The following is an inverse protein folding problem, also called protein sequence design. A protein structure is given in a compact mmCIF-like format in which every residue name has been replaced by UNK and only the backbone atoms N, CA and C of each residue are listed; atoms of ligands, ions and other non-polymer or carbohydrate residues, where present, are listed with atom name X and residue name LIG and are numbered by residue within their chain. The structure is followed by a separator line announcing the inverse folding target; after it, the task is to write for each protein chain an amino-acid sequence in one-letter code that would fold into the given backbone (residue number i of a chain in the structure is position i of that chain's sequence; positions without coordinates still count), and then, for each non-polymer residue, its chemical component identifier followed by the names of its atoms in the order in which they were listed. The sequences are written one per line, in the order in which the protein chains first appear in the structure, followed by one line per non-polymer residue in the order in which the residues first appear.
data_IF_620765151009
#
_entry.id   IF_620765151009
#
_cell.length_a   1.000
_cell.length_b   1.000
_cell.length_c   1.000
_cell.angle_alpha   90.00
_cell.angle_beta   90.00
_cell.angle_gamma   90.00
#
_symmetry.space_group_name_H-M   'P 1'
#
loop_
_entity.id
_entity.type
_entity.pdbx_description
1 polymer ?
#
# COMPACT_ATOMS: atom_id res chain seq x y z
N UNK A 1 3.52 -2.36 -17.13
CA UNK A 1 4.36 -3.49 -18.49
C UNK A 1 4.09 -4.89 -18.02
N UNK A 2 4.43 -6.17 -18.72
CA UNK A 2 4.29 -7.81 -18.28
C UNK A 2 5.10 -8.01 -18.67
N UNK A 3 5.52 -9.46 -17.62
CA UNK A 3 6.63 -10.50 -18.54
C UNK A 3 6.23 -11.95 -17.60
N UNK A 4 6.27 -13.03 -18.60
CA UNK A 4 5.83 -14.60 -18.10
C UNK A 4 7.17 -14.81 -17.89
N UNK A 5 8.09 -14.43 -17.86
CA UNK A 5 9.70 -15.23 -17.84
C UNK A 5 10.58 -14.11 -16.93
N UNK A 6 10.31 -13.50 -16.88
CA UNK A 6 11.08 -11.80 -16.19
C UNK A 6 12.62 -11.17 -16.82
N UNK A 7 12.75 -11.73 -18.09
CA UNK A 7 13.45 -11.34 -19.13
C UNK A 7 13.19 -10.59 -20.41
N UNK A 8 11.80 -10.79 -20.52
CA UNK A 8 11.22 -10.13 -21.84
C UNK A 8 9.93 -9.59 -21.46
N UNK A 9 10.27 -7.97 -21.61
CA UNK A 9 9.25 -7.33 -21.21
C UNK A 9 7.77 -6.20 -21.88
N UNK A 10 6.74 -6.69 -21.88
CA UNK A 10 5.64 -5.73 -22.73
C UNK A 10 5.57 -4.76 -22.59
N UNK A 11 5.41 -3.50 -22.52
CA UNK A 11 4.79 -2.34 -22.60
C UNK A 11 3.01 -2.49 -22.86
N UNK A 12 2.70 -1.68 -21.73
CA UNK A 12 1.24 -1.78 -21.67
C UNK A 12 0.51 -1.08 -21.66
N UNK A 13 -0.35 -0.33 -22.21
CA UNK A 13 -1.14 1.09 -21.94
C UNK A 13 -2.24 1.21 -20.61
N UNK A 14 -1.92 2.14 -19.77
CA UNK A 14 -2.59 2.40 -18.58
C UNK A 14 -3.90 2.72 -18.97
N UNK A 15 -5.15 2.50 -18.19
CA UNK A 15 -6.51 2.96 -18.29
C UNK A 15 -6.98 4.72 -18.63
N UNK A 16 -5.46 5.16 -17.93
CA UNK A 16 -5.77 6.45 -17.22
C UNK A 16 -4.35 6.98 -17.21
N UNK A 17 -3.33 7.99 -17.76
CA UNK A 17 -2.25 8.83 -17.49
C UNK A 17 -2.37 9.27 -16.37
N UNK A 18 -1.90 8.49 -15.14
CA UNK A 18 -1.49 8.69 -13.89
C UNK A 18 -0.51 8.08 -13.48
N UNK A 19 0.11 9.00 -12.12
CA UNK A 19 1.23 8.54 -11.27
C UNK A 19 0.98 6.99 -10.79
N UNK A 20 0.99 5.94 -11.40
CA UNK A 20 1.20 4.84 -10.15
C UNK A 20 1.80 4.29 -9.81
N UNK A 21 1.67 4.02 -8.59
CA UNK A 21 2.90 3.93 -7.53
C UNK A 21 3.28 2.31 -7.35
N UNK A 22 2.11 1.61 -7.13
CA UNK A 22 1.73 0.11 -6.33
C UNK A 22 1.30 -0.35 -6.97
N UNK A 23 0.99 -1.60 -7.13
CA UNK A 23 0.51 -2.91 -7.84
C UNK A 23 0.63 -4.12 -6.69
N UNK A 24 -0.80 -4.54 -6.65
CA UNK A 24 -0.90 -5.90 -6.08
C UNK A 24 -1.94 -6.85 -6.28
N UNK A 25 -1.63 -8.35 -6.78
CA UNK A 25 -2.61 -9.06 -6.86
C UNK A 25 -3.59 -9.69 -5.80
N UNK A 26 -4.89 -9.96 -5.59
CA UNK A 26 -5.59 -10.45 -5.31
C UNK A 26 -6.97 -10.75 -5.73
N UNK A 27 -7.79 -11.88 -4.64
CA UNK A 27 -9.49 -12.25 -5.54
C UNK A 27 -9.41 -12.19 -7.17
N UNK A 28 -8.58 -12.38 -7.23
CA UNK A 28 -8.36 -12.87 -9.15
C UNK A 28 -8.46 -11.56 -9.68
N UNK A 29 -7.84 -10.60 -8.93
CA UNK A 29 -7.35 -8.67 -10.07
C UNK A 29 -5.87 -8.73 -9.43
N UNK A 30 -5.71 -8.11 -10.37
CA UNK A 30 -4.75 -6.36 -9.96
C UNK A 30 -5.48 -5.48 -9.88
N UNK A 31 -4.61 -5.08 -8.75
CA UNK A 31 -5.20 -3.53 -8.09
C UNK A 31 -3.79 -2.53 -8.60
N UNK A 32 -3.82 -1.36 -8.91
CA UNK A 32 -2.83 -0.52 -8.81
C UNK A 32 -3.65 1.13 -8.35
N UNK A 33 -2.86 1.62 -7.77
CA UNK A 33 -3.09 3.14 -6.88
C UNK A 33 -2.52 4.50 -7.60
N UNK A 34 -2.65 5.17 -7.43
CA UNK A 34 -1.65 6.44 -8.12
C UNK A 34 -1.82 7.80 -6.78
N UNK A 35 -0.76 8.73 -6.91
CA UNK A 35 -0.24 9.43 -6.25
C UNK A 35 -1.63 10.49 -6.56
N UNK A 36 -2.05 10.74 -7.79
CA UNK A 36 -2.55 11.74 -8.11
C UNK A 36 -4.18 11.73 -9.60
N UNK A 37 -4.22 12.47 -9.94
CA UNK A 37 -4.89 12.80 -10.94
C UNK A 37 -6.69 12.18 -10.96
N UNK A 38 -7.28 11.76 -11.56
CA UNK A 38 -8.91 11.22 -11.34
C UNK A 38 -8.97 9.72 -11.76
N UNK A 39 -9.58 9.28 -11.35
CA UNK A 39 -9.59 7.83 -10.67
C UNK A 39 -8.55 7.12 -10.56
N UNK A 40 -7.79 7.35 -8.99
CA UNK A 40 -6.60 6.60 -8.36
C UNK A 40 -6.32 5.35 -8.29
N UNK A 41 -7.26 4.97 -8.94
CA UNK A 41 -7.58 2.93 -9.01
C UNK A 41 -7.31 2.24 -10.13
N UNK A 42 -7.25 1.27 -10.48
CA UNK A 42 -6.96 0.70 -11.79
C UNK A 42 -7.29 -0.48 -11.54
N UNK A 43 -7.87 -1.59 -12.13
CA UNK A 43 -7.94 -2.69 -11.42
C UNK A 43 -7.69 -3.79 -13.24
N UNK A 44 -7.30 -4.83 -12.82
CA UNK A 44 -6.83 -5.74 -14.09
C UNK A 44 -7.08 -7.26 -14.14
N UNK A 45 -7.78 -8.24 -14.58
CA UNK A 45 -7.62 -9.63 -14.41
C UNK A 45 -6.69 -10.44 -15.25
N UNK A 46 -6.28 -9.65 -16.00
CA UNK A 46 -4.88 -10.29 -16.63
C UNK A 46 -3.75 -9.76 -16.85
N UNK A 47 -3.34 -8.85 -16.44
CA UNK A 47 -2.64 -7.56 -15.80
C UNK A 47 -1.94 -7.16 -17.19
N UNK A 48 -2.78 -7.34 -18.26
CA UNK A 48 -2.85 -6.56 -19.71
C UNK A 48 -3.95 -5.66 -20.39
N UNK A 49 -5.06 -5.88 -19.57
CA UNK A 49 -6.29 -4.60 -19.89
C UNK A 49 -6.81 -4.21 -18.49
N UNK A 50 -5.78 -2.78 -18.58
CA UNK A 50 -7.19 -2.19 -17.20
C UNK A 50 -8.04 -1.36 -17.54
N UNK A 51 -8.46 -1.32 -16.39
CA UNK A 51 -9.83 -0.51 -16.32
C UNK A 51 -10.10 0.50 -15.00
N UNK A 52 -10.34 1.90 -15.77
CA UNK A 52 -9.62 2.90 -14.06
C UNK A 52 -11.28 3.14 -13.29
N UNK A 53 -10.89 3.08 -12.07
CA UNK A 53 -11.49 3.19 -10.97
C UNK A 53 -11.59 4.00 -10.03
N UNK A 54 -12.85 4.78 -9.54
CA UNK A 54 -12.73 5.52 -8.48
C UNK A 54 -12.02 5.30 -7.22
N UNK A 55 -11.16 5.99 -6.53
CA UNK A 55 -10.39 5.92 -5.34
C UNK A 55 -11.82 6.45 -4.46
N UNK A 56 -11.64 5.83 -3.32
CA UNK A 56 -12.78 6.33 -2.23
C UNK A 56 -12.39 7.92 -1.32
N UNK A 57 -11.05 8.75 -1.57
CA UNK A 57 -11.18 9.76 -1.27
C UNK A 57 -10.22 10.36 -2.57
N UNK A 58 -9.67 11.36 -2.80
CA UNK A 58 -8.84 12.21 -3.92
C UNK A 58 -7.68 12.64 -3.01
N UNK A 59 -6.76 11.50 -2.38
CA UNK A 59 -5.92 11.41 -1.42
C UNK A 59 -4.38 10.84 -2.29
N UNK A 60 -3.34 11.09 -2.32
CA UNK A 60 -2.43 10.16 -2.54
C UNK A 60 -2.32 9.05 -2.18
N UNK A 61 -2.31 8.25 -3.18
CA UNK A 61 -2.38 6.77 -2.50
C UNK A 61 -0.62 5.95 -2.45
N UNK A 62 -0.41 5.94 -1.91
CA UNK A 62 1.57 5.05 -2.04
C UNK A 62 1.42 3.84 -2.43
N UNK A 63 0.95 3.06 -1.46
CA UNK A 63 0.80 1.78 -1.49
C UNK A 63 -0.91 0.78 -1.16
N UNK A 64 -0.33 -0.35 -2.05
CA UNK A 64 -1.69 -1.21 -1.80
C UNK A 64 -1.14 -3.07 -1.66
N UNK A 65 -1.94 -3.37 -0.46
CA UNK A 65 -1.69 -5.16 -0.33
C UNK A 65 -3.18 -5.63 -0.42
N UNK A 66 -2.60 -6.97 -0.94
CA UNK A 66 -4.23 -8.05 -0.42
C UNK A 66 -4.06 -8.94 1.03
N UNK A 67 -4.90 -8.90 1.60
CA UNK A 67 -5.27 -9.73 2.45
C UNK A 67 -5.94 -9.99 3.49
N UNK A 68 -6.47 -10.82 4.06
CA UNK A 68 -8.24 -10.74 5.31
C UNK A 68 -9.15 -11.06 4.16
N UNK A 69 -9.02 -11.48 2.77
CA UNK A 69 -10.28 -11.18 1.30
C UNK A 69 -10.22 -9.94 1.10
N UNK A 70 -9.30 -8.53 1.07
CA UNK A 70 -9.42 -7.19 0.93
C UNK A 70 -7.95 -6.52 0.41
N UNK A 71 -8.27 -5.87 -0.41
CA UNK A 71 -7.41 -4.83 -0.65
C UNK A 71 -7.16 -3.67 -0.05
N UNK A 72 -6.21 -3.25 0.53
CA UNK A 72 -6.03 -1.92 1.68
C UNK A 72 -4.87 -1.24 1.11
N UNK A 73 -5.05 0.04 1.17
CA UNK A 73 -4.10 0.82 0.32
C UNK A 73 -4.14 2.32 1.49
N UNK A 74 -3.24 2.44 1.56
CA UNK A 74 -2.44 3.56 2.35
C UNK A 74 -1.66 4.81 1.50
N UNK A 75 -1.82 6.42 2.19
CA UNK A 75 -1.86 7.55 1.44
C UNK A 75 -0.64 8.64 2.42
N UNK A 76 -0.42 9.29 2.14
CA UNK A 76 0.33 10.51 2.79
C UNK A 76 0.32 11.76 3.15
N UNK A 77 -1.10 11.55 2.52
CA UNK A 77 -1.89 12.80 2.34
C UNK A 77 -3.43 12.76 3.06
N UNK A 78 -4.46 13.78 3.30
CA UNK A 78 -5.78 13.99 3.98
C UNK A 78 -5.97 13.36 5.04
N UNK A 79 -7.20 13.35 5.60
CA UNK A 79 -7.94 13.30 7.00
C UNK A 79 -7.79 11.51 7.37
N UNK A 80 -8.13 10.96 5.74
CA UNK A 80 -8.55 9.49 5.73
C UNK A 80 -7.73 8.60 5.03
N UNK A 81 -6.44 7.89 5.79
CA UNK A 81 -5.22 7.65 5.41
C UNK A 81 -5.26 6.35 4.97
N UNK A 82 -6.60 5.60 4.68
CA UNK A 82 -6.13 4.32 4.68
C UNK A 82 -7.98 4.07 3.78
N UNK A 83 -7.70 3.12 2.52
CA UNK A 83 -9.20 2.91 2.27
C UNK A 83 -8.92 1.24 1.98
N UNK A 84 -10.01 0.38 1.55
CA UNK A 84 -9.85 -1.04 1.74
C UNK A 84 -11.40 -0.85 0.53
N UNK A 85 -11.15 -2.17 0.04
CA UNK A 85 -12.28 -2.90 -1.34
C UNK A 85 -12.17 -4.21 -0.96
N UNK A 86 -12.86 -4.89 -1.17
CA UNK A 86 -13.14 -6.73 -1.16
C UNK A 86 -12.99 -6.69 -2.73
N UNK A 87 -13.30 -6.02 -3.81
CA UNK A 87 -13.67 -6.42 -4.99
C UNK A 87 -12.75 -5.61 -6.08
N UNK A 88 -11.59 -4.73 -5.09
CA UNK A 88 -10.89 -3.51 -6.13
C UNK A 88 -11.48 -2.92 -7.04
N UNK A 89 -13.10 -2.75 -6.92
CA UNK A 89 -13.46 -1.82 -7.69
C UNK A 89 -14.36 -0.64 -6.87
N UNK A 90 -15.04 -0.91 -5.70
CA UNK A 90 -15.42 -0.46 -4.60
C UNK A 90 -14.63 -0.49 -3.56
N UNK A 91 -14.59 1.30 -3.09
CA UNK A 91 -13.36 1.56 -2.00
C UNK A 91 -13.68 2.17 -1.58
N UNK A 92 -13.83 2.12 0.38
CA UNK A 92 -14.34 2.31 1.46
C UNK A 92 -13.40 3.25 2.26
N UNK A 93 -13.82 4.33 2.45
CA UNK A 93 -12.18 5.37 3.09
C UNK A 93 -12.67 4.80 4.54
N UNK A 94 -11.60 4.62 5.11
CA UNK A 94 -11.72 4.65 7.07
C UNK A 94 -11.39 5.77 7.99
N UNK A 95 -11.66 5.80 8.67
CA UNK A 95 -11.80 6.91 9.95
C UNK A 95 -10.98 6.57 10.99
N UNK A 96 -10.12 7.01 11.64
CA UNK A 96 -9.77 7.24 13.06
C UNK A 96 -8.64 6.33 13.13
N UNK A 97 -7.80 6.47 11.69
CA UNK A 97 -6.61 5.99 11.66
C UNK A 97 -5.52 6.84 12.05
N UNK A 98 -4.29 6.58 12.78
CA UNK A 98 -3.17 7.12 12.84
C UNK A 98 -2.71 7.96 11.80
N UNK A 99 -2.53 9.03 11.96
CA UNK A 99 -2.51 10.19 10.62
C UNK A 99 -0.78 10.11 10.61
N UNK A 100 -0.33 10.14 10.14
CA UNK A 100 1.55 9.86 9.23
C UNK A 100 1.52 9.82 8.07
N UNK A 101 2.96 9.93 7.23
CA UNK A 101 3.16 9.66 6.34
C UNK A 101 3.20 8.54 5.83
N UNK A 102 2.19 7.62 5.94
CA UNK A 102 1.96 6.32 4.95
C UNK A 102 2.64 6.29 3.87
N UNK A 103 3.64 4.99 4.16
CA UNK A 103 4.51 4.98 2.40
C UNK A 103 4.33 3.56 1.82
N UNK A 104 4.47 2.81 3.09
CA UNK A 104 4.58 1.19 2.42
C UNK A 104 3.60 0.54 3.48
N UNK A 105 2.81 -0.58 2.75
CA UNK A 105 1.82 -1.40 3.47
C UNK A 105 1.81 -3.18 2.74
N UNK A 106 2.38 -3.77 3.93
CA UNK A 106 2.24 -5.29 3.96
C UNK A 106 1.22 -5.96 4.57
N UNK A 107 0.73 -7.36 3.94
CA UNK A 107 0.05 -8.25 4.78
C UNK A 107 1.01 -9.43 5.01
N UNK A 108 1.19 -9.98 6.56
CA UNK A 108 1.73 -11.29 6.39
C UNK A 108 1.47 -11.96 8.63
N UNK A 109 1.47 -12.73 8.59
CA UNK A 109 1.47 -13.30 9.64
C UNK A 109 0.40 -13.17 10.92
N UNK A 110 -0.67 -13.02 9.74
CA UNK A 110 -1.81 -12.30 9.90
C UNK A 110 -2.45 -11.13 10.36
N UNK A 111 -1.29 -10.15 9.52
CA UNK A 111 -1.16 -8.31 10.25
C UNK A 111 -1.10 -7.95 9.52
N UNK A 112 -1.99 -6.70 9.12
CA UNK A 112 -1.35 -5.90 8.03
C UNK A 112 -0.37 -4.89 8.92
N UNK A 113 0.78 -4.30 8.27
CA UNK A 113 1.75 -3.37 8.67
C UNK A 113 2.07 -2.45 7.86
N UNK A 114 1.88 -0.80 8.25
CA UNK A 114 2.33 0.13 7.13
C UNK A 114 3.21 0.89 7.69
N UNK A 115 3.99 1.30 7.30
CA UNK A 115 5.43 1.94 7.87
C UNK A 115 5.23 3.61 6.84
N UNK A 116 5.59 4.97 8.13
CA UNK A 116 5.84 6.06 7.45
C UNK A 116 7.15 6.66 7.47
N UNK A 117 7.21 7.84 6.76
CA UNK A 117 8.90 8.56 6.46
C UNK A 117 8.89 9.81 7.19
N UNK A 118 7.84 10.43 7.93
CA UNK A 118 7.62 11.55 8.38
C UNK A 118 6.85 11.68 9.65
N UNK A 119 6.86 10.91 10.94
CA UNK A 119 5.43 11.07 11.91
C UNK A 119 6.36 10.74 13.52
N UNK A 120 5.53 11.12 14.48
CA UNK A 120 6.15 10.35 15.90
C UNK A 120 5.40 9.06 16.03
N UNK A 121 4.30 9.03 15.45
CA UNK A 121 3.77 7.16 14.68
C UNK A 121 4.38 6.66 13.70
N UNK A 122 5.44 5.99 13.40
CA UNK A 122 5.99 5.93 12.29
C UNK A 122 5.71 4.12 11.61
N UNK A 123 5.01 3.10 12.60
CA UNK A 123 4.03 2.12 12.37
C UNK A 123 2.85 1.53 12.78
N UNK A 124 1.69 1.06 12.05
CA UNK A 124 0.56 0.87 12.18
C UNK A 124 0.41 -0.27 11.90
N UNK A 125 -0.45 -1.19 12.70
CA UNK A 125 -0.97 -2.33 12.32
C UNK A 125 -2.55 -2.41 12.80
N UNK A 126 -2.58 -3.42 12.08
CA UNK A 126 -4.24 -4.05 11.93
C UNK A 126 -4.36 -5.82 11.61
N UNK A 127 -5.33 -5.80 12.41
CA UNK A 127 -5.56 -7.62 12.13
C UNK A 127 -7.04 -7.80 11.21
N UNK A 128 -7.41 -6.40 10.69
CA UNK A 128 -8.90 -6.59 9.77
C UNK A 128 -8.69 -5.14 8.80
N UNK A 129 -7.52 -5.12 8.34
CA UNK A 129 -7.20 -3.63 7.73
C UNK A 129 -8.28 -1.82 7.89
N UNK A 130 -8.88 -2.81 8.85
CA UNK A 130 -10.18 -1.20 9.67
C UNK A 130 -9.65 -0.38 10.47
N UNK A 131 -9.50 -1.27 11.63
CA UNK A 131 -8.97 -1.06 12.54
C UNK A 131 -7.80 -0.91 12.90
N UNK A 132 -6.92 0.41 13.13
CA UNK A 132 -5.47 0.77 12.71
C UNK A 132 -5.02 1.33 14.46
N UNK A 133 -4.04 0.63 14.80
CA UNK A 133 -3.32 0.99 15.81
C UNK A 133 -1.51 1.31 15.89
N UNK A 134 -1.13 2.82 16.22
CA UNK A 134 0.15 2.80 16.25
C UNK A 134 0.89 2.20 17.01
N UNK A 135 2.41 1.79 16.74
CA UNK A 135 3.28 1.14 17.16
C UNK A 135 4.60 1.93 17.71
N UNK A 136 4.97 1.69 18.99
CA UNK A 136 5.86 2.22 19.82
C UNK A 136 6.77 1.83 18.29
N UNK A 137 8.26 2.80 18.22
CA UNK A 137 9.25 2.64 16.71
C UNK A 137 10.91 2.69 17.87
N UNK A 138 11.70 1.51 17.86
CA UNK A 138 12.87 1.65 18.53
C UNK A 138 13.75 3.03 17.89
N UNK A 139 13.31 3.17 16.67
CA UNK A 139 14.34 4.93 16.22
C UNK A 139 13.06 5.39 15.11
N UNK A 140 13.49 6.69 15.57
CA UNK A 140 12.59 7.53 14.42
C UNK A 140 13.30 7.76 12.89
N UNK A 141 13.06 6.77 12.50
CA UNK A 141 13.89 6.82 10.92
C UNK A 141 12.96 6.86 9.98
N UNK A 142 13.00 7.36 8.76
CA UNK A 142 12.10 7.26 7.51
C UNK A 142 11.88 6.31 6.92
N UNK A 143 10.98 5.36 7.26
CA UNK A 143 10.97 4.11 6.79
C UNK A 143 10.01 4.11 5.51
N UNK A 144 10.80 3.31 4.63
CA UNK A 144 10.45 3.41 2.93
C UNK A 144 9.71 2.06 2.31
N UNK A 145 10.16 1.06 3.23
CA UNK A 145 9.17 -0.10 2.98
C UNK A 145 9.34 -1.08 3.50
N UNK A 146 8.23 -2.29 3.64
CA UNK A 146 7.91 -3.07 4.60
C UNK A 146 7.82 -4.57 3.60
N UNK A 147 8.19 -5.36 4.20
CA UNK A 147 7.93 -7.01 3.54
C UNK A 147 7.57 -7.83 4.65
N UNK A 148 7.27 -9.31 4.66
CA UNK A 148 6.57 -10.22 5.22
C UNK A 148 7.70 -11.53 4.60
N UNK A 149 8.38 -12.03 5.20
CA UNK A 149 9.18 -13.33 5.21
C UNK A 149 9.98 -13.88 6.34
N UNK A 150 9.72 -15.29 6.25
CA UNK A 150 10.37 -16.14 6.98
C UNK A 150 9.92 -15.89 8.43
N UNK A 151 8.69 -15.67 8.24
CA UNK A 151 7.98 -15.06 9.93
C UNK A 151 8.18 -14.20 10.45
N UNK A 152 8.87 -12.94 9.95
CA UNK A 152 9.16 -11.91 10.57
C UNK A 152 9.04 -10.43 9.24
N UNK A 153 8.34 -9.52 10.07
CA UNK A 153 8.25 -8.56 9.27
C UNK A 153 9.24 -7.86 9.07
N UNK A 154 10.20 -6.78 8.00
CA UNK A 154 11.15 -6.51 7.81
C UNK A 154 11.31 -5.22 7.20
N UNK A 155 11.36 -4.24 8.06
CA UNK A 155 11.41 -2.85 7.43
C UNK A 155 12.95 -2.27 6.75
N UNK A 156 12.56 -1.28 6.11
CA UNK A 156 14.00 -0.33 5.52
C UNK A 156 14.04 0.96 5.89
N UNK A 157 14.87 2.05 6.22
CA UNK A 157 14.79 3.51 6.29
C UNK A 157 15.66 4.29 5.54
N UNK A 158 15.55 5.01 4.92
CA UNK A 158 15.98 6.39 4.22
C UNK A 158 17.07 7.20 5.50
N UNK A 159 16.77 7.22 6.72
CA UNK A 159 17.26 8.10 7.51
C UNK A 159 17.77 7.11 8.70
N UNK A 160 18.60 7.51 9.92
CA UNK A 160 19.19 7.00 11.17
C UNK A 160 20.71 6.46 10.48
N UNK A 161 21.75 6.26 11.31
CA UNK A 161 22.64 5.73 11.42
C UNK A 161 23.23 4.53 12.47
N UNK A 162 23.07 3.47 11.80
CA UNK A 162 23.27 1.93 12.58
C UNK A 162 22.17 1.21 12.40
N UNK A 163 20.85 1.92 12.20
CA UNK A 163 19.53 1.30 12.88
C UNK A 163 18.48 1.12 11.65
N UNK A 164 18.83 1.35 10.14
CA UNK A 164 18.39 1.30 9.11
C UNK A 164 17.44 -0.04 8.81
N UNK A 165 17.45 -0.70 9.32
CA UNK A 165 16.80 -2.16 9.14
C UNK A 165 16.06 -2.71 10.76
N UNK A 166 14.91 -2.80 10.69
CA UNK A 166 14.06 -3.14 11.85
C UNK A 166 13.45 -4.69 11.56
N UNK A 167 13.42 -5.61 12.21
CA UNK A 167 12.53 -6.66 12.50
C UNK A 167 11.79 -6.94 13.56
N UNK A 168 10.57 -7.17 13.44
CA UNK A 168 9.47 -7.60 14.18
C UNK A 168 9.07 -9.28 14.16
#
# INVERSE_FOLDING_TARGET
MTSSDGMAWTSRTSAVDNSWTSVTHGNNTYVAVSLGGSNRVMTSPDGENWTARTAAVDNSWNSVTYGKGKFVAVSSNGDNRVMTSPDGENWTSQTGVPIAFWFDVTFGGNTFVAVALDSDSRIMTSSDGVSWTSQTTPAANSWLSVTFGANKFVAVASSGDGNRVMTG
#
